data_IF_331448599861
#
_entry.id   IF_331448599861
#
_cell.length_a   1.000
_cell.length_b   1.000
_cell.length_c   1.000
_cell.angle_alpha   90.00
_cell.angle_beta   90.00
_cell.angle_gamma   90.00
#
_symmetry.space_group_name_H-M   'P 1'
#
loop_
_entity.id
_entity.type
_entity.pdbx_description
1 polymer ?
#
# COMPACT_ATOMS: atom_id res chain seq x y z
N UNK A 1 28.48 9.73 15.08
CA UNK A 1 28.24 8.41 15.23
C UNK A 1 28.25 8.25 13.57
N UNK A 2 28.54 7.16 12.90
CA UNK A 2 28.18 6.99 11.46
C UNK A 2 27.28 6.23 11.22
N UNK A 3 26.43 5.93 10.80
CA UNK A 3 25.67 4.81 10.25
C UNK A 3 25.98 4.39 9.07
N UNK A 4 25.29 3.16 8.61
CA UNK A 4 25.50 2.33 7.68
C UNK A 4 23.87 2.69 6.60
N UNK A 5 24.11 2.96 5.69
CA UNK A 5 23.29 2.88 4.33
C UNK A 5 21.84 1.94 5.10
N UNK A 6 21.55 0.93 5.29
CA UNK A 6 21.01 -0.15 6.03
C UNK A 6 20.01 0.52 7.37
N UNK A 7 20.88 0.81 8.12
CA UNK A 7 20.56 1.91 9.19
C UNK A 7 19.65 2.80 9.35
N UNK A 8 20.30 3.75 8.39
CA UNK A 8 19.50 5.01 7.52
C UNK A 8 18.01 4.44 7.55
N UNK A 9 18.03 3.67 6.47
CA UNK A 9 16.96 3.35 5.60
C UNK A 9 16.35 2.44 6.36
N UNK A 10 16.42 1.57 7.93
CA UNK A 10 15.82 1.27 9.19
C UNK A 10 14.90 2.11 10.04
N UNK A 11 15.80 3.36 10.13
CA UNK A 11 15.29 4.70 10.58
C UNK A 11 14.70 5.29 9.55
N UNK A 12 14.73 5.52 8.90
CA UNK A 12 13.55 6.45 7.73
C UNK A 12 12.07 5.29 7.75
N UNK A 13 12.10 4.23 7.48
CA UNK A 13 10.66 3.61 7.53
C UNK A 13 10.38 3.19 8.78
N UNK A 14 10.69 3.50 10.27
CA UNK A 14 10.24 3.79 11.45
C UNK A 14 9.58 4.48 11.28
N UNK A 15 10.46 5.99 11.48
CA UNK A 15 9.82 7.13 11.24
C UNK A 15 9.03 7.49 10.51
N UNK A 16 8.67 7.02 9.20
CA UNK A 16 7.59 7.14 8.60
C UNK A 16 6.38 6.30 8.79
N UNK A 17 5.83 4.93 9.65
CA UNK A 17 5.26 4.40 9.82
C UNK A 17 4.76 5.16 11.66
N UNK A 18 5.79 5.33 12.10
CA UNK A 18 5.25 6.45 13.58
C UNK A 18 4.66 7.72 12.87
N UNK A 19 5.19 8.14 12.02
CA UNK A 19 4.45 9.80 11.13
C UNK A 19 3.01 9.29 11.09
N UNK A 20 2.80 8.08 10.18
CA UNK A 20 1.64 8.01 9.62
C UNK A 20 0.14 7.59 10.87
N UNK A 21 0.78 6.48 11.78
CA UNK A 21 0.37 6.53 12.95
C UNK A 21 -0.15 7.47 13.93
N UNK A 22 1.07 8.33 13.91
CA UNK A 22 0.97 9.73 15.13
C UNK A 22 -0.01 11.10 14.35
N UNK A 23 -0.26 11.03 13.11
CA UNK A 23 -1.23 11.83 12.18
C UNK A 23 -2.68 11.05 12.55
N UNK A 24 -2.73 10.26 12.48
CA UNK A 24 -3.78 9.39 11.97
C UNK A 24 -4.44 9.34 13.91
N UNK A 25 -4.09 9.37 14.71
CA UNK A 25 -3.93 9.32 16.14
C UNK A 25 -4.93 10.23 16.60
N UNK A 26 -3.80 11.82 15.94
CA UNK A 26 -4.42 12.99 16.25
C UNK A 26 -5.51 13.60 15.80
N UNK A 27 -5.66 13.16 14.24
CA UNK A 27 -7.40 13.34 13.86
C UNK A 27 -7.89 12.87 14.53
N UNK A 28 -8.33 11.36 15.01
CA UNK A 28 -8.96 10.68 15.53
C UNK A 28 -9.47 10.96 16.90
N UNK A 29 -8.22 11.37 17.54
CA UNK A 29 -8.73 12.50 18.89
C UNK A 29 -9.56 13.90 18.78
N UNK A 30 -9.56 14.11 17.93
CA UNK A 30 -10.09 15.66 17.55
C UNK A 30 -11.14 15.41 16.54
N UNK A 31 -11.16 14.75 15.86
CA UNK A 31 -12.54 14.37 14.78
C UNK A 31 -13.22 13.37 15.08
N UNK A 32 -12.90 12.52 15.84
CA UNK A 32 -13.30 10.92 16.09
C UNK A 32 -12.62 9.99 14.70
N UNK A 33 -12.73 8.64 14.66
CA UNK A 33 -12.36 7.63 13.94
C UNK A 33 -12.78 7.90 12.87
N UNK A 34 -14.29 7.80 12.35
CA UNK A 34 -14.54 8.14 11.35
C UNK A 34 -13.94 8.74 10.00
N UNK A 35 -14.07 10.37 10.65
CA UNK A 35 -13.62 11.38 10.07
C UNK A 35 -12.14 10.92 10.02
N UNK A 36 -10.76 10.78 10.77
CA UNK A 36 -9.83 10.21 10.76
C UNK A 36 -9.03 8.92 9.39
N UNK A 37 -10.23 8.12 9.79
CA UNK A 37 -9.75 7.15 8.16
C UNK A 37 -10.20 7.58 7.56
N UNK A 38 -11.34 8.20 7.02
CA UNK A 38 -11.69 9.03 5.43
C UNK A 38 -10.25 9.86 5.07
N UNK A 39 -9.88 10.24 6.06
CA UNK A 39 -8.97 11.39 5.71
C UNK A 39 -7.76 10.45 5.60
N UNK A 40 -7.05 9.58 6.27
CA UNK A 40 -6.18 8.59 6.43
C UNK A 40 -6.14 7.93 4.66
N UNK A 41 -7.91 7.43 4.51
CA UNK A 41 -7.47 6.63 2.85
C UNK A 41 -7.30 8.11 1.76
N UNK A 42 -7.94 8.86 1.88
CA UNK A 42 -7.67 9.78 0.64
C UNK A 42 -5.78 10.35 1.08
N UNK A 43 -5.20 10.66 2.28
CA UNK A 43 -3.55 10.56 2.63
C UNK A 43 -3.08 9.65 1.08
N UNK A 44 -3.39 8.28 1.84
CA UNK A 44 -2.96 6.98 1.09
C UNK A 44 -3.16 6.94 -0.20
N UNK A 45 -4.36 7.30 -1.18
CA UNK A 45 -4.35 7.62 -2.37
C UNK A 45 -3.75 8.58 -2.94
N UNK A 46 -3.41 10.01 -2.35
CA UNK A 46 -2.75 10.42 -2.91
C UNK A 46 -1.11 10.19 -2.99
N UNK A 47 -1.16 10.02 -2.13
CA UNK A 47 0.71 9.39 -1.40
C UNK A 47 0.58 8.25 -2.36
N UNK A 48 0.46 7.67 -3.00
CA UNK A 48 0.40 5.92 -3.62
C UNK A 48 0.86 6.48 -4.97
N UNK A 49 -0.52 7.78 -5.58
CA UNK A 49 0.35 8.20 -6.99
C UNK A 49 0.76 8.82 -6.98
N UNK A 50 1.87 9.25 -6.57
CA UNK A 50 2.53 10.40 -6.09
C UNK A 50 4.09 9.37 -5.94
N UNK A 51 3.67 8.21 -5.12
CA UNK A 51 4.78 7.24 -5.66
C UNK A 51 5.10 6.64 -6.99
N UNK A 52 3.46 5.92 -7.30
CA UNK A 52 3.78 5.33 -8.57
C UNK A 52 4.19 6.47 -9.86
N UNK A 53 3.66 7.63 -9.70
CA UNK A 53 4.75 8.55 -10.38
C UNK A 53 6.23 9.08 -10.23
N UNK A 54 6.82 9.13 -9.03
CA UNK A 54 8.19 8.82 -8.42
C UNK A 54 8.61 8.13 -9.38
N UNK A 55 8.35 6.78 -9.02
CA UNK A 55 8.61 5.49 -9.57
C UNK A 55 8.89 5.59 -10.93
N UNK A 56 8.20 6.19 -11.59
CA UNK A 56 7.87 6.70 -13.43
C UNK A 56 9.45 6.94 -14.07
N UNK A 57 9.11 8.42 -13.16
CA UNK A 57 10.08 9.21 -13.83
C UNK A 57 11.67 8.91 -12.94
N UNK A 58 11.70 8.22 -12.24
CA UNK A 58 13.65 8.36 -11.38
C UNK A 58 13.99 6.78 -11.93
N UNK A 59 12.93 5.47 -12.08
CA UNK A 59 13.76 4.13 -12.31
C UNK A 59 12.76 3.63 -13.38
N UNK A 60 11.81 3.49 -13.68
CA UNK A 60 10.52 2.85 -14.94
C UNK A 60 10.43 3.83 -15.81
N UNK A 61 11.64 4.21 -16.53
CA UNK A 61 11.05 5.50 -17.54
C UNK A 61 9.88 4.75 -18.79
N UNK A 62 9.95 3.55 -18.94
CA UNK A 62 8.86 3.11 -19.97
C UNK A 62 8.12 1.80 -18.92
N UNK A 63 6.86 2.30 -18.41
CA UNK A 63 6.52 0.79 -17.97
C UNK A 63 5.50 0.19 -18.60
N UNK A 64 5.61 -1.61 -18.49
CA UNK A 64 5.17 -2.28 -19.33
C UNK A 64 4.36 -3.01 -18.22
N UNK A 65 3.12 -3.31 -18.51
CA UNK A 65 2.17 -4.15 -17.75
C UNK A 65 2.23 -5.47 -18.21
N UNK A 66 1.99 -6.93 -16.78
CA UNK A 66 2.11 -6.23 -15.42
C UNK A 66 3.54 -6.32 -14.59
N UNK A 67 4.31 -6.36 -15.45
CA UNK A 67 6.01 -6.65 -14.85
C UNK A 67 6.43 -4.81 -13.97
N UNK A 68 6.05 -4.10 -14.49
CA UNK A 68 6.65 -2.77 -13.99
C UNK A 68 5.47 -2.53 -12.63
N UNK A 69 4.58 -3.10 -12.93
CA UNK A 69 3.53 -2.96 -11.59
C UNK A 69 4.06 -3.49 -9.95
N UNK A 70 4.63 -4.72 -10.42
CA UNK A 70 5.27 -6.02 -9.67
C UNK A 70 6.31 -5.63 -9.15
N UNK A 71 7.26 -4.57 -9.99
CA UNK A 71 8.41 -4.14 -9.44
C UNK A 71 8.14 -2.99 -8.33
N UNK A 72 7.36 -2.17 -8.63
CA UNK A 72 6.98 -0.66 -7.81
C UNK A 72 6.09 -0.76 -6.90
N UNK A 73 5.78 -2.13 -7.26
CA UNK A 73 4.76 -3.26 -5.72
C UNK A 73 5.89 -3.64 -4.51
N UNK A 74 7.00 -4.28 -5.21
CA UNK A 74 8.15 -4.85 -4.46
C UNK A 74 8.50 -3.60 -3.92
N UNK A 75 9.24 -2.64 -4.35
CA UNK A 75 9.81 -1.58 -3.98
C UNK A 75 8.84 -0.72 -3.14
N UNK A 76 7.76 -0.37 -2.84
CA UNK A 76 6.72 -0.08 -2.43
C UNK A 76 7.04 -1.11 -0.69
N UNK A 77 6.46 -2.03 -0.91
CA UNK A 77 6.56 -3.04 0.04
C UNK A 77 8.16 -2.94 1.27
N UNK A 78 9.08 -2.98 0.25
CA UNK A 78 10.45 -2.79 0.97
C UNK A 78 10.54 -1.51 1.92
N UNK A 79 9.62 -0.06 1.45
CA UNK A 79 9.79 1.16 1.77
C UNK A 79 8.95 0.74 3.10
N UNK A 80 7.61 0.32 3.17
CA UNK A 80 6.78 0.41 4.09
C UNK A 80 7.34 -1.34 5.00
N UNK A 81 8.14 -1.92 4.45
CA UNK A 81 8.89 -3.32 5.75
C UNK A 81 7.48 -4.08 5.70
N UNK A 82 6.40 -4.79 4.44
CA UNK A 82 5.72 -5.43 4.62
C UNK A 82 6.23 -6.62 4.07
N UNK A 83 6.26 -7.52 4.86
CA UNK A 83 7.33 -9.01 4.81
C UNK A 83 5.83 -10.16 4.47
N UNK A 84 5.84 -10.99 3.93
CA UNK A 84 5.06 -12.54 3.68
C UNK A 84 4.53 -12.19 2.52
N UNK A 85 4.56 -11.14 1.05
CA UNK A 85 3.68 -10.86 0.46
C UNK A 85 4.40 -12.11 -0.81
N UNK A 86 3.47 -12.67 -1.87
CA UNK A 86 3.24 -13.43 -2.63
C UNK A 86 2.55 -12.73 -3.88
N UNK A 87 2.82 -13.07 -4.56
CA UNK A 87 2.31 -12.21 -6.07
C UNK A 87 2.52 -13.42 -7.63
N UNK A 88 1.20 -13.62 -7.59
CA UNK A 88 1.02 -14.56 -8.87
C UNK A 88 0.29 -13.77 -10.12
N UNK A 89 0.68 -14.43 -11.21
CA UNK A 89 -0.31 -14.06 -12.28
C UNK A 89 -0.81 -14.92 -12.43
N UNK A 90 -2.30 -15.08 -12.84
CA UNK A 90 -3.22 -16.20 -13.41
C UNK A 90 -4.07 -15.68 -13.87
N UNK A 91 -4.20 -16.46 -15.70
CA UNK A 91 -5.15 -15.59 -16.45
C UNK A 91 -5.28 -13.98 -16.77
N UNK A 92 -3.81 -13.77 -16.49
CA UNK A 92 -3.60 -12.21 -16.85
C UNK A 92 -3.96 -11.41 -15.95
N UNK A 93 -4.69 -11.94 -14.61
CA UNK A 93 -4.88 -10.63 -13.48
C UNK A 93 -4.03 -11.49 -12.43
N UNK A 94 -3.22 -10.28 -11.30
CA UNK A 94 -1.94 -10.42 -10.48
C UNK A 94 -3.09 -10.90 -9.26
N UNK A 95 -2.95 -11.79 -8.49
CA UNK A 95 -3.40 -11.76 -7.38
C UNK A 95 -1.58 -11.74 -6.42
N UNK A 96 -2.34 -11.08 -5.38
CA UNK A 96 -1.26 -10.43 -4.23
C UNK A 96 -1.96 -11.31 -3.13
N UNK A 97 -1.48 -11.76 -2.21
CA UNK A 97 -1.37 -12.58 -0.72
C UNK A 97 -0.50 -11.45 0.70
N UNK A 98 -0.78 -11.75 1.48
CA UNK A 98 -0.16 -11.14 2.69
C UNK A 98 -0.66 -11.91 3.63
N UNK A 99 -0.10 -12.62 4.18
CA UNK A 99 -0.24 -13.49 5.42
C UNK A 99 -0.27 -12.75 7.03
N UNK A 100 1.14 -12.13 6.99
CA UNK A 100 1.01 -11.30 7.87
C UNK A 100 1.38 -9.87 7.56
N UNK A 101 0.56 -8.69 8.46
CA UNK A 101 1.00 -7.52 7.87
C UNK A 101 0.37 -6.07 9.18
N UNK A 102 1.56 -5.75 9.58
CA UNK A 102 1.61 -5.10 10.63
C UNK A 102 1.12 -4.23 10.43
N UNK A 103 0.63 -3.26 9.02
CA UNK A 103 -0.34 -1.90 8.88
C UNK A 103 -1.60 -2.44 9.13
N UNK A 104 -2.03 -3.87 9.06
CA UNK A 104 -3.43 -4.04 9.14
C UNK A 104 -3.63 -4.07 10.74
N UNK A 105 -2.69 -4.90 11.63
CA UNK A 105 -2.41 -5.11 13.19
C UNK A 105 -2.62 -3.85 13.25
N UNK A 106 -1.86 -2.82 13.32
CA UNK A 106 -2.00 -1.57 13.91
C UNK A 106 -3.01 -0.83 13.58
N UNK A 107 -3.90 -1.09 12.10
CA UNK A 107 -5.47 -0.65 12.09
C UNK A 107 -6.41 -0.97 12.91
N UNK A 108 -6.27 -2.67 13.21
CA UNK A 108 -7.13 -2.87 13.80
C UNK A 108 -6.91 -2.60 15.00
N UNK A 109 -6.05 -2.46 15.54
CA UNK A 109 -5.48 -2.13 17.33
C UNK A 109 -6.50 -0.48 17.16
N UNK A 110 -6.44 0.23 16.59
CA UNK A 110 -6.84 1.51 16.42
C UNK A 110 -8.61 1.70 16.42
N UNK A 111 -8.87 0.66 16.00
CA UNK A 111 -10.04 0.43 16.34
C UNK A 111 -11.29 0.65 14.95
N UNK A 112 -10.13 0.45 13.66
CA UNK A 112 -10.63 0.22 12.11
C UNK A 112 -10.97 -1.09 12.06
N UNK A 113 -12.58 -1.62 11.47
CA UNK A 113 -12.36 -2.95 11.53
C UNK A 113 -12.14 -3.62 9.96
N UNK A 114 -11.77 -2.48 8.99
CA UNK A 114 -11.61 -3.27 7.44
C UNK A 114 -10.81 -1.86 6.69
N UNK A 115 -9.45 -2.67 6.31
CA UNK A 115 -8.69 -1.87 5.74
C UNK A 115 -8.27 -2.09 4.15
N UNK A 116 -9.14 -2.58 4.03
CA UNK A 116 -9.71 -3.33 2.55
C UNK A 116 -9.67 -1.84 1.65
N UNK A 117 -10.38 -0.80 1.85
CA UNK A 117 -10.33 0.34 0.92
C UNK A 117 -9.25 1.07 0.69
N UNK A 118 -8.20 1.04 1.77
CA UNK A 118 -6.90 2.07 1.37
C UNK A 118 -6.10 0.87 0.79
N UNK A 119 -6.24 -0.20 1.11
CA UNK A 119 -5.30 -1.58 0.02
C UNK A 119 -5.60 -1.26 -1.45
N UNK A 120 -7.53 -1.15 -1.56
CA UNK A 120 -7.84 -0.54 -3.23
C UNK A 120 -7.03 0.29 -3.91
N UNK A 121 -7.80 1.42 -3.25
CA UNK A 121 -6.92 2.98 -3.66
C UNK A 121 -4.87 3.30 -3.50
N UNK A 122 -4.69 2.52 -2.50
CA UNK A 122 -3.51 2.38 -2.62
C UNK A 122 -2.56 1.42 -3.99
N UNK A 123 -3.20 0.57 -4.52
CA UNK A 123 -3.08 -0.43 -6.03
C UNK A 123 -3.73 0.75 -6.78
N UNK A 124 -5.16 1.01 -7.10
CA UNK A 124 -5.29 2.29 -7.53
C UNK A 124 -4.45 3.53 -7.97
N UNK A 125 -3.99 4.03 -7.01
CA UNK A 125 -2.95 5.18 -6.89
C UNK A 125 -1.94 4.56 -7.11
N UNK A 126 -1.26 3.50 -6.58
CA UNK A 126 0.34 3.81 -7.71
C UNK A 126 0.14 2.77 -9.22
N UNK A 127 -1.02 1.98 -9.65
CA UNK A 127 -0.54 1.88 -10.99
C UNK A 127 -1.67 3.33 -11.94
N UNK A 128 -2.48 4.58 -11.59
CA UNK A 128 -2.57 5.50 -11.99
C UNK A 128 -1.04 6.58 -12.57
N UNK A 129 -0.62 6.26 -11.02
CA UNK A 129 0.73 7.42 -11.32
C UNK A 129 1.78 6.54 -11.99
N UNK A 130 1.94 4.97 -12.03
CA UNK A 130 3.19 4.63 -12.92
C UNK A 130 2.65 4.35 -14.22
N UNK A 131 1.53 4.16 -14.85
CA UNK A 131 0.86 4.19 -15.98
C UNK A 131 0.29 5.17 -16.13
N UNK A 132 0.33 6.49 -15.59
CA UNK A 132 0.01 8.01 -16.24
C UNK A 132 -1.28 7.47 -16.99
N UNK A 133 -2.61 6.78 -15.72
CA UNK A 133 -3.45 6.46 -16.36
C UNK A 133 -4.15 5.84 -17.86
N UNK A 134 -3.13 5.28 -18.13
CA UNK A 134 -3.33 4.95 -19.48
C UNK A 134 -3.88 3.30 -19.35
N UNK A 135 -3.58 2.75 -18.24
CA UNK A 135 -4.22 1.44 -18.19
C UNK A 135 -5.14 1.40 -16.85
N UNK A 136 -6.47 0.92 -17.16
CA UNK A 136 -7.49 0.80 -16.44
C UNK A 136 -7.63 -0.68 -15.99
N UNK A 137 -7.51 -0.70 -14.43
CA UNK A 137 -7.76 -1.77 -13.81
C UNK A 137 -9.26 -1.87 -12.64
N UNK A 138 -9.61 -3.05 -12.26
CA UNK A 138 -10.50 -3.62 -11.32
C UNK A 138 -9.97 -3.92 -10.45
N UNK A 139 -9.50 -3.65 -9.35
CA UNK A 139 -9.08 -3.89 -7.93
C UNK A 139 -9.98 -4.32 -6.74
N UNK A 140 -9.81 -5.74 -6.44
CA UNK A 140 -10.60 -6.00 -5.83
C UNK A 140 -9.59 -6.88 -4.05
N UNK A 141 -10.24 -6.85 -3.11
CA UNK A 141 -9.91 -6.89 -2.14
C UNK A 141 -10.94 -8.23 -1.61
N UNK A 142 -10.41 -9.24 -2.08
CA UNK A 142 -10.85 -10.71 -1.95
C UNK A 142 -10.90 -11.35 -0.80
N UNK A 143 -10.00 -11.29 0.49
CA UNK A 143 -9.80 -11.51 2.05
C UNK A 143 -8.88 -11.05 2.28
N UNK A 144 -10.02 -10.58 4.05
CA UNK A 144 -9.07 -9.95 4.60
C UNK A 144 -8.60 -10.14 5.88
N UNK A 145 -7.55 -10.13 6.51
CA UNK A 145 -7.39 -10.81 7.89
C UNK A 145 -8.04 -9.82 8.77
N UNK A 146 -8.65 -9.10 8.53
CA UNK A 146 -9.15 -8.37 9.68
C UNK A 146 -10.68 -8.90 10.02
N UNK A 147 -11.24 -9.73 9.13
CA UNK A 147 -12.29 -10.58 9.13
C UNK A 147 -12.09 -11.44 9.66
N UNK A 148 -11.06 -12.49 9.81
CA UNK A 148 -10.36 -13.71 10.25
C UNK A 148 -10.40 -14.95 9.31
N UNK A 149 -9.65 -14.32 7.72
CA UNK A 149 -9.44 -14.81 6.99
C UNK A 149 -7.77 -15.07 7.03
N UNK A 150 -7.47 -16.07 6.37
CA UNK A 150 -5.82 -16.72 6.50
C UNK A 150 -4.94 -15.80 6.17
N UNK A 151 -5.41 -15.09 4.89
CA UNK A 151 -4.43 -13.89 4.32
C UNK A 151 -5.25 -12.54 4.43
N UNK A 152 -4.49 -11.81 4.12
CA UNK A 152 -5.77 -10.85 2.80
C UNK A 152 -5.15 -10.94 0.78
N UNK A 153 -6.11 -10.85 0.75
CA UNK A 153 -5.60 -11.13 -0.54
C UNK A 153 -6.83 -10.08 -1.58
N UNK A 154 -5.75 -9.90 -2.94
CA UNK A 154 -6.31 -9.06 -3.87
C UNK A 154 -6.18 -9.06 -4.98
N UNK A 155 -6.59 -8.94 -5.79
CA UNK A 155 -7.06 -9.57 -7.42
C UNK A 155 -7.43 -8.21 -8.06
N UNK A 156 -6.02 -7.84 -8.94
CA UNK A 156 -6.44 -7.13 -9.50
C UNK A 156 -6.45 -7.46 -11.33
N UNK A 157 -7.11 -6.88 -11.89
CA UNK A 157 -7.78 -7.61 -13.47
C UNK A 157 -7.68 -6.09 -14.40
N UNK A 158 -7.42 -5.98 -15.12
CA UNK A 158 -7.07 -5.09 -16.52
C UNK A 158 -8.52 -5.41 -16.99
N UNK A 159 -8.85 -4.38 -17.18
CA UNK A 159 -10.09 -3.97 -18.20
C UNK A 159 -10.04 -3.66 -19.31
#
# INVERSE_FOLDING_TARGET
MNLTDKQMMEIAQYAFTRMDGAWFLALAKKFGIETAWEMDVEAWKQFSYIFGKNIRKNYIKKPVWPGSFIDAMDIFSRVLKIEGREVSINDGKIVVRITDCETQKAIAKAGVADCGIVTIQTYEGIINGLFDKNISVKVAHTKNLNHGDDCCEVIITPL
#
